data_IF_416659636124
#
_entry.id   IF_416659636124
#
_cell.length_a   1.000
_cell.length_b   1.000
_cell.length_c   1.000
_cell.angle_alpha   90.00
_cell.angle_beta   90.00
_cell.angle_gamma   90.00
#
_symmetry.space_group_name_H-M   'P 1'
#
loop_
_entity.id
_entity.type
_entity.pdbx_description
1 polymer ?
#
# COMPACT_ATOMS: atom_id res chain seq x y z
N UNK A 1 21.63 14.73 -13.99
CA UNK A 1 22.74 15.23 -12.63
C UNK A 1 24.11 14.55 -13.42
N UNK A 2 24.99 15.01 -14.11
CA UNK A 2 25.96 14.49 -14.77
C UNK A 2 26.89 13.65 -13.98
N UNK A 3 26.54 14.39 -12.63
CA UNK A 3 27.48 14.18 -11.70
C UNK A 3 27.46 13.22 -10.50
N UNK A 4 26.34 12.77 -10.64
CA UNK A 4 26.17 11.66 -9.89
C UNK A 4 26.22 9.97 -10.72
N UNK A 5 26.54 10.62 -12.04
CA UNK A 5 26.51 8.94 -12.61
C UNK A 5 27.29 7.86 -12.79
N UNK A 6 28.09 8.16 -11.79
CA UNK A 6 29.43 7.28 -11.39
C UNK A 6 29.13 6.60 -9.93
N UNK A 7 28.32 7.49 -9.30
CA UNK A 7 28.07 7.26 -7.85
C UNK A 7 27.12 5.38 -7.81
N UNK A 8 27.51 5.11 -6.80
CA UNK A 8 26.43 3.49 -6.76
C UNK A 8 25.08 3.93 -6.59
N UNK A 9 24.03 3.58 -6.44
CA UNK A 9 22.92 3.73 -6.13
C UNK A 9 22.28 4.44 -4.67
N UNK A 10 23.75 3.45 -3.55
CA UNK A 10 23.22 4.59 -2.55
C UNK A 10 23.44 5.21 -2.34
N UNK A 11 25.00 5.38 -2.60
CA UNK A 11 25.77 6.48 -2.68
C UNK A 11 24.74 8.23 -3.59
N UNK A 12 24.04 7.94 -4.29
CA UNK A 12 23.16 8.89 -5.65
C UNK A 12 22.15 9.13 -4.14
N UNK A 13 21.62 7.69 -3.14
CA UNK A 13 20.15 8.48 -2.14
C UNK A 13 20.92 9.42 -1.36
N UNK A 14 22.52 9.05 -0.57
CA UNK A 14 22.65 9.94 0.74
C UNK A 14 23.22 10.68 -0.28
N UNK A 15 23.52 11.63 -1.44
CA UNK A 15 23.87 13.10 -1.33
C UNK A 15 22.59 13.47 -2.40
N UNK A 16 21.17 12.55 -2.47
CA UNK A 16 20.23 13.38 -2.72
C UNK A 16 19.13 13.49 -1.80
N UNK A 17 19.86 12.96 -0.63
CA UNK A 17 18.68 12.92 0.61
C UNK A 17 17.65 12.18 0.41
N UNK A 18 17.57 11.13 -0.47
CA UNK A 18 16.35 10.36 -0.72
C UNK A 18 16.65 8.97 -0.04
N UNK A 19 15.02 8.70 0.22
CA UNK A 19 14.87 7.34 0.76
C UNK A 19 15.29 6.52 -0.57
N UNK A 20 14.93 5.11 -0.44
CA UNK A 20 15.32 3.77 -1.07
C UNK A 20 13.74 4.18 -1.74
N UNK A 21 14.40 3.59 -3.65
CA UNK A 21 13.16 3.19 -4.12
C UNK A 21 11.97 2.56 -3.89
N UNK A 22 12.15 1.29 -3.43
CA UNK A 22 11.32 0.73 -2.80
C UNK A 22 10.58 1.07 -1.34
N UNK A 23 11.24 1.44 -0.83
CA UNK A 23 10.33 2.34 0.58
C UNK A 23 9.69 3.22 -0.08
N UNK A 24 10.32 4.21 -0.83
CA UNK A 24 8.68 5.31 -1.40
C UNK A 24 8.06 4.62 -2.38
N UNK A 25 7.93 3.32 -2.89
CA UNK A 25 6.94 2.43 -3.55
C UNK A 25 5.98 2.49 -2.62
N UNK A 26 6.33 1.09 -1.60
CA UNK A 26 5.64 0.62 -0.50
C UNK A 26 4.42 1.69 0.11
N UNK A 27 5.64 2.88 0.48
CA UNK A 27 4.50 4.44 0.98
C UNK A 27 3.46 4.39 0.07
N UNK A 28 3.59 4.54 -1.06
CA UNK A 28 2.55 5.26 -2.03
C UNK A 28 1.88 4.40 -2.63
N UNK A 29 2.07 2.96 -2.53
CA UNK A 29 1.04 2.05 -3.10
C UNK A 29 0.24 1.59 -1.51
N UNK A 30 0.09 1.92 -0.60
CA UNK A 30 -0.16 2.34 0.71
C UNK A 30 -1.08 3.18 1.05
N UNK A 31 -0.66 4.23 0.30
CA UNK A 31 -1.40 5.64 0.68
C UNK A 31 -2.57 5.28 -0.36
N UNK A 32 -2.35 4.62 -1.42
CA UNK A 32 -3.36 4.66 -2.80
C UNK A 32 -3.81 3.76 -2.11
N UNK A 33 -4.07 2.63 -1.85
CA UNK A 33 -5.28 1.42 -1.42
C UNK A 33 -5.81 2.00 -0.53
N UNK A 34 -5.50 2.49 0.41
CA UNK A 34 -5.95 3.79 1.42
C UNK A 34 -7.04 4.72 0.90
N UNK A 35 -6.42 5.45 -0.27
CA UNK A 35 -7.69 6.38 -0.56
C UNK A 35 -8.61 5.51 -1.41
N UNK A 36 -8.23 4.64 -2.24
CA UNK A 36 -9.02 3.72 -3.11
C UNK A 36 -10.68 3.18 -1.74
N UNK A 37 -9.95 2.15 -0.78
CA UNK A 37 -10.61 1.66 -0.32
C UNK A 37 -11.66 2.45 0.90
N UNK A 38 -11.50 3.74 0.97
CA UNK A 38 -12.00 4.66 1.91
C UNK A 38 -13.08 5.91 0.85
N UNK A 39 -13.09 5.78 -0.25
CA UNK A 39 -13.64 6.01 -1.31
C UNK A 39 -13.29 7.94 -1.93
N UNK A 40 -11.79 7.91 -1.48
CA UNK A 40 -11.44 9.74 -1.48
C UNK A 40 -10.44 9.68 -3.16
N UNK A 41 -10.99 8.67 -3.95
CA UNK A 41 -10.38 9.09 -5.29
C UNK A 41 -12.03 8.02 -6.18
N UNK A 42 -12.31 8.50 -6.84
CA UNK A 42 -13.50 8.04 -7.56
C UNK A 42 -12.75 6.75 -8.85
N UNK A 43 -12.93 6.07 -7.91
CA UNK A 43 -12.30 4.91 -8.39
C UNK A 43 -13.01 3.52 -7.98
N UNK A 44 -13.90 2.45 -8.41
CA UNK A 44 -14.54 1.69 -7.65
C UNK A 44 -13.34 0.39 -7.31
N UNK A 45 -13.24 0.43 -5.90
CA UNK A 45 -12.40 -0.28 -5.07
C UNK A 45 -12.59 -1.77 -5.48
N UNK A 46 -13.79 -2.38 -5.80
CA UNK A 46 -14.04 -3.40 -6.61
C UNK A 46 -13.24 -4.22 -7.49
N UNK A 47 -12.49 -3.22 -8.41
CA UNK A 47 -11.92 -3.27 -9.87
C UNK A 47 -10.15 -3.95 -9.75
N UNK A 48 -9.73 -3.53 -7.98
CA UNK A 48 -8.52 -3.95 -7.21
C UNK A 48 -8.73 -4.93 -6.40
N UNK A 49 -9.63 -4.64 -5.20
CA UNK A 49 -9.60 -5.44 -4.14
C UNK A 49 -10.55 -5.96 -4.39
N UNK A 50 -10.56 -7.37 -3.45
CA UNK A 50 -11.72 -8.16 -2.95
C UNK A 50 -11.47 -7.68 -1.41
N UNK A 51 -12.61 -7.60 -0.59
CA UNK A 51 -12.84 -7.35 0.69
C UNK A 51 -12.52 -8.64 1.29
N UNK A 52 -12.13 -9.43 2.40
CA UNK A 52 -12.26 -10.39 3.29
C UNK A 52 -13.41 -10.49 3.72
N UNK A 53 -14.14 -11.58 2.78
CA UNK A 53 -15.82 -11.72 3.43
C UNK A 53 -15.70 -13.26 4.74
N UNK A 54 -15.77 -12.74 5.92
CA UNK A 54 -15.31 -13.32 6.87
C UNK A 54 -17.21 -13.88 7.26
N UNK A 55 -17.21 -15.03 7.74
CA UNK A 55 -18.51 -15.68 8.14
C UNK A 55 -17.88 -15.52 9.48
N UNK A 56 -19.14 -14.72 10.14
CA UNK A 56 -19.16 -14.00 11.54
C UNK A 56 -18.08 -12.60 11.90
N UNK A 57 -18.03 -12.04 12.92
CA UNK A 57 -17.85 -10.69 13.71
C UNK A 57 -18.11 -9.47 12.69
N UNK A 58 -19.02 -8.71 13.05
CA UNK A 58 -19.16 -7.48 11.78
C UNK A 58 -17.50 -6.50 12.49
N UNK A 59 -16.97 -6.28 13.58
CA UNK A 59 -16.18 -6.08 13.58
C UNK A 59 -14.75 -5.91 12.67
N UNK A 60 -15.10 -7.01 12.28
CA UNK A 60 -13.73 -7.12 11.29
C UNK A 60 -13.92 -6.41 9.93
N UNK A 61 -15.66 -6.77 9.44
CA UNK A 61 -16.36 -5.93 8.16
C UNK A 61 -15.76 -4.27 8.30
N UNK A 62 -15.86 -3.38 9.56
CA UNK A 62 -15.62 -2.26 9.75
C UNK A 62 -13.73 -2.20 9.47
N UNK A 63 -13.23 -2.87 9.48
CA UNK A 63 -11.87 -2.94 9.75
C UNK A 63 -11.29 -3.38 8.44
N UNK A 64 -12.01 -3.19 6.86
CA UNK A 64 -11.71 -2.97 5.33
C UNK A 64 -10.14 -4.10 4.90
N UNK A 65 -10.28 -4.95 5.43
CA UNK A 65 -9.13 -6.25 5.68
C UNK A 65 -9.70 -6.78 4.23
N UNK A 66 -8.56 -6.87 3.43
CA UNK A 66 -7.96 -7.47 1.92
C UNK A 66 -8.35 -9.00 1.98
N UNK A 67 -8.96 -9.56 0.69
CA UNK A 67 -8.70 -11.10 0.38
C UNK A 67 -7.65 -11.23 -0.05
N UNK A 68 -6.42 -12.12 0.23
CA UNK A 68 -5.63 -12.17 -0.64
C UNK A 68 -5.76 -13.80 -1.75
N UNK A 69 -6.27 -13.23 -2.90
CA UNK A 69 -6.11 -14.04 -3.82
C UNK A 69 -5.12 -14.45 -4.39
N UNK A 70 -4.73 -15.74 -4.77
CA UNK A 70 -3.30 -16.80 -4.83
C UNK A 70 -3.10 -16.17 -6.28
N UNK A 71 -1.97 -15.42 -6.30
CA UNK A 71 -1.22 -15.12 -7.50
C UNK A 71 -0.30 -16.18 -8.63
N UNK A 72 -0.92 -16.48 -9.55
CA UNK A 72 0.17 -17.34 -10.50
C UNK A 72 1.38 -16.82 -11.38
N UNK A 73 2.60 -16.49 -10.66
CA UNK A 73 3.65 -16.37 -11.08
C UNK A 73 4.19 -15.38 -10.53
N UNK A 74 5.78 -14.72 -10.75
CA UNK A 74 6.19 -14.04 -9.99
C UNK A 74 5.45 -12.28 -10.56
N UNK A 75 5.44 -12.27 -11.75
CA UNK A 75 4.46 -10.97 -12.28
C UNK A 75 3.56 -10.22 -11.86
N UNK A 76 2.67 -11.36 -11.48
CA UNK A 76 1.09 -11.30 -10.93
C UNK A 76 1.45 -11.06 -9.65
N UNK A 77 2.39 -11.52 -9.13
CA UNK A 77 2.64 -11.44 -7.05
C UNK A 77 3.09 -9.86 -7.03
N UNK A 78 3.93 -9.44 -8.07
CA UNK A 78 4.27 -8.07 -7.86
C UNK A 78 3.86 -7.19 -8.55
N UNK A 79 2.11 -7.62 -9.10
CA UNK A 79 1.53 -6.39 -9.58
C UNK A 79 0.71 -6.00 -8.22
N UNK A 80 0.33 -4.54 -8.70
CA UNK A 80 -0.06 -3.36 -7.25
C UNK A 80 -1.43 -4.21 -6.23
N UNK A 81 -2.43 -4.62 -7.15
CA UNK A 81 -3.40 -5.64 -6.28
C UNK A 81 -3.51 -6.80 -5.72
N UNK A 82 -2.11 -6.90 -5.94
CA UNK A 82 -1.79 -8.25 -4.84
C UNK A 82 -0.54 -7.77 -3.98
N UNK A 83 0.57 -7.06 -4.10
CA UNK A 83 1.55 -6.98 -3.46
C UNK A 83 1.04 -5.91 -2.19
N UNK A 84 0.35 -5.62 -2.07
CA UNK A 84 -0.41 -4.29 -1.14
C UNK A 84 -1.37 -5.31 0.11
N UNK A 85 -1.48 -6.80 -0.63
CA UNK A 85 -2.58 -7.11 0.81
C UNK A 85 -1.75 -7.67 2.16
N UNK A 86 -0.56 -8.21 1.64
CA UNK A 86 -0.10 -8.72 2.91
C UNK A 86 0.37 -7.50 3.88
N UNK A 87 1.20 -6.23 3.59
CA UNK A 87 0.82 -5.11 4.28
C UNK A 87 -0.26 -4.51 4.51
N UNK A 88 -0.97 -4.26 3.68
CA UNK A 88 -2.41 -3.72 4.08
C UNK A 88 -2.91 -4.93 5.54
N UNK A 89 -3.31 -5.96 5.31
CA UNK A 89 -3.46 -7.02 6.49
C UNK A 89 -2.86 -6.81 7.62
N UNK A 90 -1.93 -6.11 8.08
CA UNK A 90 -0.95 -5.89 9.10
C UNK A 90 -1.70 -5.10 9.52
N UNK A 91 -1.88 -3.56 9.00
CA UNK A 91 -1.83 -2.68 9.52
C UNK A 91 -2.97 -2.76 10.75
N UNK A 92 -3.19 -1.78 11.69
CA UNK A 92 -4.28 -1.94 12.84
C UNK A 92 -5.47 -1.22 12.39
N UNK A 93 -6.81 -1.70 12.92
CA UNK A 93 -8.18 -1.25 12.27
C UNK A 93 -8.24 0.57 12.75
N UNK A 94 -6.97 1.05 13.48
CA UNK A 94 -7.14 2.41 14.06
C UNK A 94 -6.69 3.35 13.15
N UNK A 95 -5.40 2.64 12.18
CA UNK A 95 -4.97 3.13 11.45
C UNK A 95 -5.70 3.07 9.74
N UNK A 96 -6.31 1.99 9.67
CA UNK A 96 -7.27 2.16 8.60
C UNK A 96 -8.52 2.95 8.18
N UNK A 97 -8.99 2.73 9.49
CA UNK A 97 -10.22 3.68 9.90
C UNK A 97 -9.39 4.90 9.97
N UNK A 98 -8.69 5.66 10.00
CA UNK A 98 -8.14 7.16 10.19
C UNK A 98 -9.22 8.16 9.19
N UNK A 99 -9.52 8.88 9.89
CA UNK A 99 -10.56 10.19 8.56
C UNK A 99 -9.75 10.70 7.43
N UNK A 100 -9.04 11.21 7.75
CA UNK A 100 -7.83 11.81 6.95
C UNK A 100 -6.95 11.58 6.09
N UNK A 101 -6.70 11.55 5.46
CA UNK A 101 -4.85 10.78 4.59
C UNK A 101 -4.05 11.01 5.27
N UNK A 102 -4.09 12.41 5.91
CA UNK A 102 -2.68 12.86 6.57
C UNK A 102 -2.55 11.96 7.93
N UNK A 103 -3.37 11.68 8.44
CA UNK A 103 -3.68 10.63 9.59
C UNK A 103 -3.39 9.29 9.71
N UNK A 104 -3.41 8.72 8.40
CA UNK A 104 -3.15 7.35 7.73
C UNK A 104 -1.26 7.61 7.38
N UNK A 105 -0.75 8.53 6.63
CA UNK A 105 0.01 9.01 6.27
C UNK A 105 1.03 8.91 7.37
N UNK A 106 0.71 9.52 8.30
CA UNK A 106 1.80 9.94 10.00
C UNK A 106 2.08 8.58 10.06
N UNK A 107 1.28 7.67 10.44
CA UNK A 107 1.32 6.06 10.51
C UNK A 107 2.08 5.09 9.99
N UNK A 108 2.27 5.46 8.19
CA UNK A 108 3.12 4.86 7.57
C UNK A 108 4.67 4.92 7.74
#
# INVERSE_FOLDING_TARGET
>A
VPSLRKLSYEKRLEKLKLTMLIERRFRGDMIETYKILTGKEDIDPSRFFQLARERGDPNLVRGLKLFKKRGCGKKRRNSFSLRVVNPWNKRSKKEVQARKTSGFKSNL
#
